data_IF_548543080195
#
_entry.id   IF_548543080195
#
_cell.length_a   1.000
_cell.length_b   1.000
_cell.length_c   1.000
_cell.angle_alpha   90.00
_cell.angle_beta   90.00
_cell.angle_gamma   90.00
#
_symmetry.space_group_name_H-M   'P 1'
#
loop_
_entity.id
_entity.type
_entity.pdbx_description
1 polymer ?
#
# COMPACT_ATOMS: atom_id res chain seq x y z
N UNK A 1 -5.31 -10.09 25.39
CA UNK A 1 -5.70 -10.08 23.67
C UNK A 1 -4.21 -10.07 22.90
N UNK A 2 -3.94 -10.95 22.41
CA UNK A 2 -2.66 -10.52 21.60
C UNK A 2 -3.18 -10.84 20.17
N UNK A 3 -3.14 -9.31 20.21
CA UNK A 3 -3.17 -8.58 18.58
C UNK A 3 -1.89 -9.38 18.20
N UNK A 4 -2.06 -10.43 16.83
CA UNK A 4 -1.06 -10.95 16.09
C UNK A 4 -0.77 -9.41 15.57
N UNK A 5 0.33 -9.28 15.33
CA UNK A 5 1.18 -7.85 14.65
C UNK A 5 1.12 -8.02 13.20
N UNK A 6 -0.03 -7.27 12.62
CA UNK A 6 0.17 -7.41 10.56
C UNK A 6 1.49 -6.83 10.74
N UNK A 7 2.04 -7.83 9.72
CA UNK A 7 3.54 -7.83 9.17
C UNK A 7 3.21 -6.60 8.10
N UNK A 8 3.65 -5.35 8.38
CA UNK A 8 3.65 -4.27 7.01
C UNK A 8 3.73 -4.99 5.53
N UNK A 9 5.08 -5.77 5.36
CA UNK A 9 5.61 -6.37 4.31
C UNK A 9 5.26 -7.27 4.00
N UNK A 10 4.53 -7.90 4.17
CA UNK A 10 3.55 -9.24 4.28
C UNK A 10 3.00 -9.65 2.72
N UNK A 11 2.46 -8.72 1.91
CA UNK A 11 1.63 -9.08 0.76
C UNK A 11 2.59 -8.63 0.10
N UNK A 12 4.28 -7.99 0.18
CA UNK A 12 4.77 -8.14 -0.91
C UNK A 12 5.74 -9.47 -0.74
N UNK A 13 5.92 -10.50 0.76
CA UNK A 13 6.02 -11.88 0.68
C UNK A 13 5.22 -12.79 -0.10
N UNK A 14 4.59 -12.19 0.14
CA UNK A 14 3.13 -13.33 -0.77
C UNK A 14 3.53 -12.84 -2.08
N UNK A 15 3.17 -11.36 -2.62
CA UNK A 15 3.73 -11.32 -4.25
C UNK A 15 4.78 -12.07 -4.82
N UNK A 16 6.16 -12.41 -4.06
CA UNK A 16 7.41 -12.87 -4.02
C UNK A 16 6.86 -14.15 -4.11
N UNK A 17 6.42 -15.12 -3.16
CA UNK A 17 6.10 -16.65 -3.26
C UNK A 17 5.29 -17.26 -5.15
N UNK A 18 3.91 -16.06 -5.09
CA UNK A 18 3.18 -16.27 -6.19
C UNK A 18 3.65 -16.23 -7.70
N UNK A 19 4.49 -15.01 -7.73
CA UNK A 19 5.80 -14.99 -8.52
C UNK A 19 6.64 -15.84 -9.06
N UNK A 20 7.20 -16.43 -8.26
CA UNK A 20 8.70 -16.86 -7.78
C UNK A 20 9.62 -15.64 -8.08
N UNK A 21 9.74 -14.59 -7.61
CA UNK A 21 10.25 -13.66 -7.71
C UNK A 21 11.58 -13.46 -6.38
N UNK A 22 12.54 -13.73 -6.80
CA UNK A 22 13.72 -13.60 -5.49
C UNK A 22 13.96 -12.47 -5.22
N UNK A 23 14.56 -12.53 -3.64
CA UNK A 23 15.04 -12.04 -2.94
C UNK A 23 16.51 -10.88 -3.97
N UNK A 24 16.69 -11.84 -4.67
CA UNK A 24 18.12 -11.10 -5.35
C UNK A 24 17.71 -10.41 -6.68
N UNK A 25 16.51 -10.75 -7.21
CA UNK A 25 15.42 -9.84 -8.30
C UNK A 25 15.47 -8.51 -7.83
N UNK A 26 14.66 -8.65 -6.31
CA UNK A 26 13.57 -7.75 -5.70
C UNK A 26 15.15 -6.37 -5.34
N UNK A 27 16.27 -6.87 -5.31
CA UNK A 27 17.49 -6.35 -4.80
C UNK A 27 17.84 -5.42 -5.60
N UNK A 28 17.99 -6.49 -7.54
CA UNK A 28 18.26 -5.70 -8.22
C UNK A 28 17.36 -4.53 -9.07
N UNK A 29 16.02 -4.89 -8.73
CA UNK A 29 15.03 -3.72 -9.05
C UNK A 29 15.35 -2.73 -8.29
N UNK A 30 15.66 -2.86 -6.69
CA UNK A 30 16.06 -1.53 -5.91
C UNK A 30 17.33 -0.90 -6.17
N UNK A 31 18.02 -1.39 -6.79
CA UNK A 31 19.32 -1.01 -7.18
C UNK A 31 20.06 -0.87 -5.47
N UNK A 32 19.88 -1.81 -4.94
CA UNK A 32 20.77 -1.82 -3.60
C UNK A 32 21.07 -3.54 -3.47
N UNK A 33 22.16 -3.43 -2.35
CA UNK A 33 22.59 -4.92 -1.92
C UNK A 33 21.75 -5.69 -1.47
N UNK A 34 21.73 -6.95 -1.47
CA UNK A 34 21.21 -7.78 -0.67
C UNK A 34 21.17 -7.73 0.67
N UNK A 35 21.59 -7.19 1.60
CA UNK A 35 21.74 -6.53 2.71
C UNK A 35 20.82 -5.47 3.27
N UNK A 36 20.84 -4.67 2.66
CA UNK A 36 20.03 -3.44 2.60
C UNK A 36 18.62 -3.75 2.52
N UNK A 37 18.64 -4.89 1.53
CA UNK A 37 16.87 -5.49 1.07
C UNK A 37 16.17 -6.37 2.43
N UNK A 38 17.68 -7.24 2.84
CA UNK A 38 17.27 -7.92 4.34
C UNK A 38 16.91 -7.17 5.28
N UNK A 39 17.77 -5.47 5.14
CA UNK A 39 17.12 -4.77 6.63
C UNK A 39 15.54 -4.36 6.59
N UNK A 40 15.12 -4.10 5.45
CA UNK A 40 14.15 -3.40 5.07
C UNK A 40 13.06 -4.76 5.38
N UNK A 41 13.20 -6.13 5.00
CA UNK A 41 12.38 -7.49 5.22
C UNK A 41 12.36 -7.62 6.97
N UNK A 42 14.00 -7.59 7.66
CA UNK A 42 13.55 -7.86 9.21
C UNK A 42 13.32 -6.62 9.43
N UNK A 43 12.97 -5.02 9.40
CA UNK A 43 12.19 -3.78 9.84
C UNK A 43 11.04 -4.16 9.40
N UNK A 44 10.44 -5.25 8.61
CA UNK A 44 9.55 -5.15 8.20
C UNK A 44 8.47 -4.05 7.58
N UNK A 45 9.50 -2.88 7.22
CA UNK A 45 8.80 -1.74 6.56
C UNK A 45 9.89 -1.09 5.85
N UNK A 46 9.21 -0.41 4.18
CA UNK A 46 9.94 -0.06 3.46
C UNK A 46 8.74 1.54 3.20
N UNK A 47 9.57 2.48 2.17
CA UNK A 47 8.88 3.57 1.65
C UNK A 47 7.87 2.99 0.36
N UNK A 48 6.64 3.64 0.44
CA UNK A 48 6.14 3.29 -0.82
C UNK A 48 6.34 3.47 -2.09
N UNK A 49 6.88 4.47 -2.25
CA UNK A 49 7.94 4.75 -3.72
C UNK A 49 9.06 3.58 -4.04
N UNK A 50 9.35 3.00 -3.21
CA UNK A 50 9.91 1.33 -3.11
C UNK A 50 9.32 0.37 -3.36
N UNK A 51 8.42 0.41 -3.10
CA UNK A 51 7.64 -0.56 -3.23
C UNK A 51 6.63 -0.23 -5.15
N UNK A 52 6.49 0.65 -5.22
CA UNK A 52 6.13 0.70 -6.70
C UNK A 52 7.09 0.44 -7.21
N UNK A 53 8.63 0.68 -7.49
CA UNK A 53 9.74 0.55 -7.98
C UNK A 53 9.67 -0.56 -8.25
N UNK A 54 9.59 -1.57 -7.00
CA UNK A 54 9.75 -2.58 -7.53
C UNK A 54 8.30 -3.74 -8.01
N UNK A 55 7.35 -3.52 -8.14
CA UNK A 55 6.13 -3.36 -8.64
C UNK A 55 6.19 -3.47 -10.90
N UNK A 56 6.50 -1.83 -10.34
CA UNK A 56 7.11 -1.26 -11.73
C UNK A 56 8.18 -2.34 -12.62
N UNK A 57 9.17 -2.40 -12.10
CA UNK A 57 10.39 -3.42 -12.36
C UNK A 57 10.03 -4.44 -12.77
N UNK A 58 8.94 -5.25 -12.56
CA UNK A 58 8.11 -6.39 -12.94
C UNK A 58 6.84 -6.55 -13.00
N UNK A 59 6.45 -4.98 -14.01
CA UNK A 59 5.27 -5.06 -14.75
C UNK A 59 4.28 -4.99 -14.27
N UNK A 60 3.86 -4.76 -12.61
CA UNK A 60 2.40 -4.95 -12.35
C UNK A 60 2.45 -3.43 -11.87
N UNK A 61 1.12 -3.01 -11.54
CA UNK A 61 0.67 -2.24 -10.44
C UNK A 61 0.84 -2.63 -9.17
N UNK A 62 0.50 -1.48 -8.03
CA UNK A 62 0.26 -1.51 -7.20
C UNK A 62 -0.87 -0.20 -6.98
N UNK A 63 -1.85 -0.72 -5.67
CA UNK A 63 -2.49 0.33 -5.05
C UNK A 63 -3.08 0.04 -4.02
N UNK A 64 -2.64 1.06 -3.29
CA UNK A 64 -3.41 1.17 -1.33
C UNK A 64 -4.80 1.76 -1.15
N UNK A 65 -5.68 1.26 -1.14
CA UNK A 65 -7.05 1.86 -0.92
C UNK A 65 -7.01 2.06 0.10
N UNK A 66 -7.58 2.96 1.02
CA UNK A 66 -8.35 2.96 1.89
C UNK A 66 -9.89 3.32 1.67
N UNK A 67 -10.42 2.25 2.70
CA UNK A 67 -12.10 1.81 2.35
C UNK A 67 -12.39 2.13 4.06
N UNK A 68 -14.01 2.39 3.83
CA UNK A 68 -14.85 2.79 5.25
C UNK A 68 -14.50 1.21 5.40
N UNK A 69 -14.38 1.01 6.69
CA UNK A 69 -14.85 -0.08 7.47
C UNK A 69 -16.41 -0.36 8.25
N UNK A 70 -16.98 -1.35 6.35
CA UNK A 70 -18.35 -1.72 6.82
C UNK A 70 -18.44 -2.58 8.02
N UNK A 71 -19.68 -2.21 8.84
CA UNK A 71 -19.96 -2.96 10.14
C UNK A 71 -20.49 -4.11 9.97
N UNK A 72 -20.45 -4.76 8.77
CA UNK A 72 -20.73 -5.63 8.38
C UNK A 72 -19.96 -7.40 9.07
N UNK A 73 -19.84 -8.62 9.83
CA UNK A 73 -19.07 -9.37 10.01
C UNK A 73 -18.99 -9.96 9.39
N UNK A 74 -17.78 -10.09 8.53
CA UNK A 74 -16.96 -11.54 7.98
C UNK A 74 -15.48 -11.20 9.13
N UNK A 75 -15.72 -12.03 9.64
CA UNK A 75 -14.36 -12.56 10.78
C UNK A 75 -13.80 -13.21 9.26
N UNK A 76 -12.65 -12.57 8.72
CA UNK A 76 -11.44 -13.43 8.42
C UNK A 76 -10.33 -13.71 9.66
N UNK A 77 -10.28 -14.59 9.90
CA UNK A 77 -8.99 -14.59 10.93
C UNK A 77 -7.90 -14.54 10.16
N UNK A 78 -6.90 -13.62 10.94
CA UNK A 78 -6.00 -12.80 10.13
C UNK A 78 -5.63 -11.54 9.06
N UNK A 79 -6.65 -10.96 9.28
CA UNK A 79 -6.69 -9.35 9.43
C UNK A 79 -5.90 -8.68 8.28
N UNK A 80 -6.33 -9.28 6.75
CA UNK A 80 -5.94 -8.84 5.66
C UNK A 80 -6.64 -9.52 4.56
N UNK A 81 -7.79 -8.55 3.96
CA UNK A 81 -8.35 -9.44 2.96
C UNK A 81 -7.62 -8.81 1.84
N UNK A 82 -6.57 -10.18 1.34
CA UNK A 82 -5.69 -9.67 -0.03
C UNK A 82 -6.84 -9.75 -1.01
N UNK A 83 -6.86 -9.24 -1.98
CA UNK A 83 -8.07 -9.26 -2.96
C UNK A 83 -7.25 -9.22 -4.20
N UNK A 84 -6.85 -10.71 -4.16
CA UNK A 84 -6.56 -10.71 -5.70
C UNK A 84 -7.27 -11.08 -6.47
N UNK A 85 -8.38 -10.49 -6.64
CA UNK A 85 -9.64 -10.68 -7.47
C UNK A 85 -9.52 -10.23 -8.59
N UNK A 86 -10.25 -10.70 -9.55
CA UNK A 86 -11.36 -10.58 -10.69
C UNK A 86 -12.66 -9.94 -10.07
N UNK A 87 -13.03 -8.58 -10.31
CA UNK A 87 -14.16 -8.12 -9.12
C UNK A 87 -14.55 -7.83 -8.48
N UNK A 88 -14.21 -6.28 -8.25
CA UNK A 88 -13.89 -5.40 -6.96
C UNK A 88 -15.83 -5.32 -6.40
N UNK A 89 -15.99 -5.40 -5.52
CA UNK A 89 -17.47 -5.06 -4.89
C UNK A 89 -17.74 -3.42 -5.28
N UNK A 90 -19.05 -3.04 -5.99
CA UNK A 90 -18.57 -1.57 -6.13
C UNK A 90 -19.16 -0.47 -4.79
N UNK A 91 -17.83 -0.35 -3.73
CA UNK A 91 -18.43 0.59 -2.83
C UNK A 91 -17.45 2.28 -2.90
N UNK A 92 -18.42 2.73 -3.04
CA UNK A 92 -18.00 4.61 -3.09
C UNK A 92 -16.60 4.74 -3.83
N UNK A 93 -16.68 4.65 -5.07
CA UNK A 93 -15.16 5.47 -6.01
C UNK A 93 -15.21 6.83 -5.46
N UNK A 94 -14.40 7.16 -4.48
CA UNK A 94 -13.70 8.25 -3.97
C UNK A 94 -12.86 9.02 -5.24
N UNK A 95 -13.28 9.91 -5.52
CA UNK A 95 -12.61 10.50 -6.65
C UNK A 95 -10.79 11.54 -6.43
N UNK A 96 -10.74 11.68 -7.30
CA UNK A 96 -10.07 12.97 -7.62
C UNK A 96 -8.27 12.76 -7.79
N UNK A 97 -7.84 11.98 -7.33
CA UNK A 97 -6.19 11.57 -7.19
C UNK A 97 -5.43 10.64 -8.36
N UNK A 98 -6.06 10.38 -9.40
CA UNK A 98 -5.52 9.52 -10.64
C UNK A 98 -4.29 9.65 -10.70
N UNK A 99 -3.22 8.89 -10.80
CA UNK A 99 -1.80 8.60 -10.93
C UNK A 99 -0.93 9.19 -9.57
N UNK A 100 -1.66 9.33 -8.22
CA UNK A 100 -0.56 9.32 -6.69
C UNK A 100 -0.30 8.21 -6.10
N UNK A 101 0.38 8.16 -5.42
CA UNK A 101 0.36 6.71 -4.54
C UNK A 101 -0.36 7.11 -3.67
N UNK A 102 -0.27 8.04 -2.76
CA UNK A 102 -0.95 8.38 -1.79
C UNK A 102 -2.58 9.26 -2.06
N UNK A 103 -2.90 9.02 -3.33
CA UNK A 103 -3.94 9.57 -3.34
C UNK A 103 -5.43 9.09 -2.53
N UNK A 104 -5.80 7.75 -2.54
CA UNK A 104 -6.62 7.39 -1.83
C UNK A 104 -6.99 7.30 -0.34
N UNK A 105 -5.31 7.63 0.24
CA UNK A 105 -5.38 8.33 1.47
C UNK A 105 -5.74 9.54 1.72
N UNK A 106 -5.30 10.64 0.87
CA UNK A 106 -5.69 11.85 0.63
C UNK A 106 -7.38 12.12 0.02
N UNK A 107 -7.66 11.15 -0.76
CA UNK A 107 -9.32 11.18 -1.05
C UNK A 107 -9.93 10.61 0.39
N UNK A 108 -9.72 9.75 1.29
CA UNK A 108 -10.71 9.18 2.20
C UNK A 108 -10.46 10.87 3.75
N UNK A 109 -9.02 11.12 3.44
CA UNK A 109 -9.38 12.21 4.25
C UNK A 109 -10.14 13.48 4.25
N UNK A 110 -9.86 13.62 2.97
CA UNK A 110 -11.07 14.94 2.41
C UNK A 110 -12.44 14.55 2.63
N UNK A 111 -13.37 13.66 2.55
CA UNK A 111 -14.60 12.96 2.14
C UNK A 111 -15.04 12.60 3.30
N UNK A 112 -13.92 12.33 4.66
CA UNK A 112 -14.23 12.18 5.78
C UNK A 112 -14.24 13.16 6.71
N UNK A 113 -13.60 14.55 6.45
CA UNK A 113 -13.79 15.24 6.50
C UNK A 113 -11.82 15.52 8.24
N UNK A 114 -11.24 14.61 7.81
CA UNK A 114 -10.03 15.01 8.45
C UNK A 114 -9.30 15.82 8.13
N UNK A 115 -8.39 16.56 9.27
CA UNK A 115 -7.57 17.55 8.81
C UNK A 115 -6.13 17.01 9.05
N UNK A 116 -5.12 17.19 8.65
CA UNK A 116 -3.67 16.68 9.00
C UNK A 116 -3.34 16.93 10.92
N UNK A 117 -4.10 17.79 11.46
CA UNK A 117 -3.70 17.80 12.95
C UNK A 117 -4.52 17.01 13.75
N UNK A 118 -5.96 16.86 12.93
CA UNK A 118 -6.78 15.37 13.74
C UNK A 118 -5.96 14.24 13.52
N UNK A 119 -5.64 14.21 12.35
CA UNK A 119 -4.77 12.49 11.45
C UNK A 119 -3.65 12.53 12.76
N UNK A 120 -2.53 13.76 12.80
CA UNK A 120 -1.07 13.75 14.02
C UNK A 120 -1.57 13.31 15.23
N UNK A 121 -2.64 13.82 15.70
CA UNK A 121 -3.31 14.09 17.13
C UNK A 121 -3.20 12.21 17.56
N UNK A 122 -4.00 11.55 16.30
CA UNK A 122 -4.65 10.01 16.50
C UNK A 122 -3.44 9.45 16.06
N UNK A 123 -1.83 9.83 15.72
CA UNK A 123 -0.98 9.14 15.02
C UNK A 123 0.27 9.33 16.46
N UNK A 124 0.19 10.40 17.13
CA UNK A 124 0.98 11.00 18.03
C UNK A 124 2.30 11.60 17.12
N UNK A 125 2.44 12.07 16.19
CA UNK A 125 3.13 12.57 15.47
C UNK A 125 3.10 14.16 15.31
N UNK A 126 3.68 14.98 14.26
CA UNK A 126 3.41 16.62 13.97
C UNK A 126 2.90 16.37 12.58
N UNK A 127 1.63 17.49 12.36
CA UNK A 127 0.97 17.39 11.01
C UNK A 127 1.89 18.33 10.04
N UNK A 128 2.90 18.62 10.08
CA UNK A 128 4.30 18.64 9.60
C UNK A 128 4.44 17.37 8.92
N UNK A 129 4.96 16.45 9.61
CA UNK A 129 4.95 14.71 8.60
C UNK A 129 3.78 14.86 7.90
N UNK A 130 2.62 14.27 8.44
CA UNK A 130 1.48 14.09 7.39
C UNK A 130 1.66 15.08 6.15
N UNK A 131 2.02 16.24 6.33
CA UNK A 131 1.79 16.85 4.97
C UNK A 131 2.94 17.11 3.95
N UNK A 132 3.83 16.45 4.96
CA UNK A 132 4.84 16.30 3.81
C UNK A 132 4.73 14.81 3.13
N UNK A 133 4.46 13.93 3.97
CA UNK A 133 3.98 12.69 3.28
C UNK A 133 3.15 13.09 1.95
N UNK A 134 1.86 13.43 2.00
CA UNK A 134 1.17 14.07 0.63
C UNK A 134 1.72 15.17 0.24
N UNK A 135 2.53 15.96 -0.04
CA UNK A 135 3.53 16.48 -0.85
C UNK A 135 4.38 15.87 -1.61
N UNK A 136 5.22 15.37 -0.96
CA UNK A 136 6.26 13.88 -1.37
C UNK A 136 5.70 12.69 -1.86
N UNK A 137 4.26 12.47 -2.00
CA UNK A 137 3.81 11.04 -2.66
C UNK A 137 4.34 10.35 -1.95
N UNK A 138 4.54 10.34 -0.44
CA UNK A 138 5.67 8.72 -0.22
C UNK A 138 5.46 8.75 1.35
N UNK A 139 5.43 7.77 2.14
CA UNK A 139 5.73 7.32 3.44
C UNK A 139 6.23 6.10 3.50
N UNK A 140 6.32 5.89 4.70
CA UNK A 140 6.76 4.38 5.34
C UNK A 140 5.18 3.50 5.09
N UNK A 141 5.15 2.11 4.52
CA UNK A 141 4.23 1.43 4.53
C UNK A 141 3.34 1.14 6.18
N UNK A 142 4.03 0.98 6.95
CA UNK A 142 3.87 0.83 8.13
C UNK A 142 2.90 2.16 8.80
N UNK A 143 3.07 3.57 7.90
CA UNK A 143 2.35 4.65 8.31
C UNK A 143 0.79 4.48 7.61
N UNK A 144 0.68 3.52 6.59
CA UNK A 144 -0.42 3.40 5.91
C UNK A 144 -1.56 2.71 6.62
N UNK A 145 -0.50 1.86 7.54
CA UNK A 145 -1.70 0.53 7.93
C UNK A 145 -1.90 1.79 9.52
N UNK A 146 -0.98 2.30 10.27
CA UNK A 146 -1.56 2.96 11.42
C UNK A 146 -2.23 4.20 11.36
N UNK A 147 -1.88 5.13 9.98
CA UNK A 147 -3.48 5.73 9.56
C UNK A 147 -5.08 5.30 8.94
N UNK A 148 -5.08 4.19 8.95
CA UNK A 148 -5.54 3.28 8.54
C UNK A 148 -6.34 3.39 9.68
N UNK A 149 -5.74 2.24 10.70
CA UNK A 149 -6.25 2.53 12.24
C UNK A 149 -7.01 3.80 12.78
N UNK A 150 -6.18 4.72 12.68
CA UNK A 150 -6.81 5.68 13.43
C UNK A 150 -7.70 6.67 12.69
N UNK A 151 -8.10 6.11 11.03
CA UNK A 151 -9.11 6.72 10.60
C UNK A 151 -10.18 6.17 10.39
N UNK A 152 -10.05 5.22 11.79
CA UNK A 152 -11.02 3.76 11.30
C UNK A 152 -11.75 2.98 9.80
N UNK A 153 -10.52 3.50 8.76
CA UNK A 153 -10.70 2.76 7.49
C UNK A 153 -9.88 1.25 7.45
N UNK A 154 -10.36 0.34 6.62
CA UNK A 154 -9.55 -0.53 6.02
C UNK A 154 -8.56 -0.54 4.58
N UNK A 155 -7.42 -0.80 5.14
CA UNK A 155 -6.28 -0.88 3.83
C UNK A 155 -6.02 -1.60 3.40
N UNK A 156 -6.58 -1.99 2.43
CA UNK A 156 -6.83 -2.68 1.03
C UNK A 156 -5.57 -2.71 0.22
N UNK A 157 -4.98 -3.53 -0.41
CA UNK A 157 -3.69 -3.12 -1.13
C UNK A 157 -4.02 -4.02 -2.65
N UNK A 158 -4.09 -3.71 -3.75
CA UNK A 158 -4.25 -4.57 -4.89
C UNK A 158 -3.07 -4.13 -5.95
N UNK A 159 -2.34 -5.55 -6.04
CA UNK A 159 -1.68 -5.92 -7.21
C UNK A 159 -2.32 -6.34 -8.76
N UNK A 160 -2.01 -5.80 -9.67
CA UNK A 160 -2.24 -5.70 -10.97
C UNK A 160 -1.39 -6.14 -11.87
N UNK A 161 -1.49 -7.16 -13.03
CA UNK A 161 -0.54 -7.09 -14.43
C UNK A 161 -0.91 -5.90 -15.43
N UNK A 162 0.56 -4.89 -15.52
CA UNK A 162 0.61 -3.73 -16.21
C UNK A 162 0.20 -4.42 -17.64
N UNK A 163 -0.90 -3.17 -18.32
CA UNK A 163 -1.57 -4.41 -19.40
C UNK A 163 -0.49 -4.25 -20.36
N UNK A 164 -0.37 -5.30 -21.18
CA UNK A 164 0.43 -5.24 -22.01
C UNK A 164 0.41 -4.55 -23.36
N UNK A 165 1.03 -3.41 -23.34
CA UNK A 165 1.25 -2.81 -24.72
C UNK A 165 1.40 -3.91 -26.33
N UNK A 166 0.56 -3.94 -26.73
CA UNK A 166 0.73 -4.45 -28.07
C UNK A 166 1.65 -3.96 -29.21
N UNK A 167 2.96 -5.13 -29.19
CA UNK A 167 3.92 -4.75 -29.89
C UNK A 167 3.33 -4.20 -31.12
N UNK A 168 4.08 -2.84 -31.47
CA UNK A 168 3.36 -2.09 -33.12
C UNK A 168 4.20 -3.39 -33.90
N UNK A 169 3.41 -4.29 -34.78
CA UNK A 169 4.01 -4.76 -35.65
C UNK A 169 4.41 -4.35 -36.41
N UNK A 170 6.25 -3.36 -36.19
CA UNK A 170 6.41 -3.10 -37.56
C UNK A 170 6.79 -4.31 -38.80
N UNK A 171 5.77 -4.02 -39.68
CA UNK A 171 5.69 -4.74 -40.87
C UNK A 171 6.66 -3.89 -42.14
#
# INVERSE_FOLDING_TARGET
MHQESVKNLSFLVRFMEETGITNADVARALQCNRGILTYYLKRDDMLVSKVYSIMDSFGYDIRFRFLKKETSFRKSDAGVDLIMNTRVPQTEVLPRFAGKRLASFRSYMEYYGFTYKSLAERLGISNVTIMVWLRKDDCFISYLYKAAAALGANLEIEITPKPQTPKEQLI
#
